data_IF_543721768172
#
_entry.id   IF_543721768172
#
_cell.length_a   1.000
_cell.length_b   1.000
_cell.length_c   1.000
_cell.angle_alpha   90.00
_cell.angle_beta   90.00
_cell.angle_gamma   90.00
#
_symmetry.space_group_name_H-M   'P 1'
#
loop_
_entity.id
_entity.type
_entity.pdbx_description
1 polymer ?
#
# COMPACT_ATOMS: atom_id res chain seq x y z
N UNK A 1 6.92 4.02 20.02
CA UNK A 1 5.47 4.29 20.41
C UNK A 1 5.50 4.81 22.31
N UNK A 2 6.29 4.77 23.45
CA UNK A 2 6.63 5.52 24.48
C UNK A 2 7.66 6.39 24.15
N UNK A 3 8.52 6.09 22.97
CA UNK A 3 9.44 6.94 22.63
C UNK A 3 9.19 7.87 21.81
N UNK A 4 8.49 7.60 20.89
CA UNK A 4 7.91 8.90 20.04
C UNK A 4 6.65 9.78 20.72
N UNK A 5 6.19 9.23 21.97
CA UNK A 5 5.67 10.59 22.28
C UNK A 5 5.94 11.71 23.06
N UNK A 6 7.43 11.14 23.98
CA UNK A 6 8.77 11.74 24.59
C UNK A 6 8.85 13.03 23.12
N UNK A 7 9.45 11.81 21.81
CA UNK A 7 9.87 13.54 21.32
C UNK A 7 8.73 14.19 20.34
N UNK A 8 7.56 14.09 20.34
CA UNK A 8 5.74 14.67 20.15
C UNK A 8 6.21 15.83 21.61
N UNK A 9 6.16 15.28 22.95
CA UNK A 9 6.20 16.06 24.10
C UNK A 9 7.25 16.94 24.12
N UNK A 10 8.58 16.92 23.49
CA UNK A 10 9.30 17.65 23.49
C UNK A 10 9.34 18.63 22.13
N UNK A 11 9.14 17.97 20.91
CA UNK A 11 9.09 19.40 19.76
C UNK A 11 7.84 20.33 20.19
N UNK A 12 6.76 19.75 21.20
CA UNK A 12 5.55 20.73 21.18
C UNK A 12 6.08 21.71 22.95
N UNK A 13 6.81 21.47 23.24
CA UNK A 13 7.24 22.11 24.58
C UNK A 13 5.92 21.75 25.66
N UNK A 14 5.59 20.16 26.17
CA UNK A 14 4.17 20.10 26.95
C UNK A 14 4.84 20.32 28.18
N UNK A 15 4.37 20.64 29.04
CA UNK A 15 4.32 20.16 30.54
C UNK A 15 3.87 19.20 31.01
N UNK A 16 3.68 18.74 32.39
CA UNK A 16 3.88 17.40 32.95
C UNK A 16 2.14 17.07 32.82
N UNK A 17 2.01 17.92 32.77
CA UNK A 17 -0.18 17.46 33.07
C UNK A 17 -0.55 17.93 31.35
N UNK A 18 -0.10 17.96 30.22
CA UNK A 18 0.18 17.92 28.90
C UNK A 18 0.41 17.21 29.01
N UNK A 19 1.54 16.25 29.00
CA UNK A 19 1.95 15.00 28.51
C UNK A 19 0.81 13.85 29.19
N UNK A 20 0.10 13.73 30.41
CA UNK A 20 -0.71 12.89 30.62
C UNK A 20 -1.57 12.92 29.74
N UNK A 21 -2.22 14.24 29.74
CA UNK A 21 -3.62 14.40 28.69
C UNK A 21 -3.42 13.63 27.24
N UNK A 22 -1.88 14.09 26.94
CA UNK A 22 -1.66 13.46 25.48
C UNK A 22 -1.74 11.86 25.56
N UNK A 23 -1.44 11.73 26.33
CA UNK A 23 -1.21 9.72 26.68
C UNK A 23 -2.57 9.28 26.62
N UNK A 24 -3.80 9.96 27.78
CA UNK A 24 -4.85 9.81 27.98
C UNK A 24 -6.11 9.88 26.18
N UNK A 25 -5.48 10.73 25.80
CA UNK A 25 -5.73 11.25 24.29
C UNK A 25 -5.26 9.95 23.38
N UNK A 26 -4.81 9.42 23.53
CA UNK A 26 -3.67 8.27 22.37
C UNK A 26 -4.53 6.91 23.28
N UNK A 27 -4.90 6.80 24.48
CA UNK A 27 -5.12 5.67 24.88
C UNK A 27 -7.12 5.21 24.34
N UNK A 28 -7.84 7.13 24.56
CA UNK A 28 -9.35 7.03 23.86
C UNK A 28 -9.02 6.46 22.40
N UNK A 29 -7.92 7.26 21.72
CA UNK A 29 -7.84 6.89 20.32
C UNK A 29 -7.56 5.59 20.18
N UNK A 30 -6.61 4.60 20.62
CA UNK A 30 -6.80 3.10 20.26
C UNK A 30 -7.59 2.32 20.60
N UNK A 31 -8.84 2.86 21.47
CA UNK A 31 -9.59 1.88 21.98
C UNK A 31 -10.95 2.52 21.15
N UNK A 32 -10.80 2.83 20.08
CA UNK A 32 -12.09 3.51 19.11
C UNK A 32 -13.04 4.59 19.63
N UNK A 33 -12.51 5.31 21.00
CA UNK A 33 -12.84 5.85 21.93
C UNK A 33 -14.03 7.06 20.86
N UNK A 34 -14.52 7.24 20.94
CA UNK A 34 -15.89 8.89 20.34
C UNK A 34 -15.90 9.25 21.57
N UNK A 35 -15.70 9.85 22.33
CA UNK A 35 -16.21 10.59 23.36
C UNK A 35 -16.49 12.17 22.91
N UNK A 36 -17.12 12.77 23.70
CA UNK A 36 -17.03 13.98 24.16
C UNK A 36 -15.90 14.55 24.67
N UNK A 37 -15.83 16.14 23.60
CA UNK A 37 -14.78 16.89 24.65
C UNK A 37 -15.15 17.43 26.66
N UNK A 38 -16.45 17.26 26.85
CA UNK A 38 -16.85 17.22 27.99
C UNK A 38 -16.54 15.64 29.12
N UNK A 39 -16.57 14.96 28.25
CA UNK A 39 -16.66 13.13 28.68
C UNK A 39 -15.32 13.64 28.89
N UNK A 40 -14.73 13.32 28.01
CA UNK A 40 -12.81 13.12 27.96
C UNK A 40 -12.44 13.55 29.22
N UNK A 41 -12.85 15.17 29.16
CA UNK A 41 -12.32 16.09 30.42
C UNK A 41 -12.71 15.74 31.46
N UNK A 42 -13.72 15.42 31.81
CA UNK A 42 -14.13 14.63 32.99
C UNK A 42 -13.59 13.40 33.31
N UNK A 43 -13.24 12.33 32.35
CA UNK A 43 -12.60 11.28 32.99
C UNK A 43 -11.08 11.39 33.37
N UNK A 44 -10.34 12.47 32.81
CA UNK A 44 -9.33 12.89 33.14
C UNK A 44 -9.25 14.30 34.18
N UNK A 45 -10.22 14.50 34.79
CA UNK A 45 -10.02 15.28 35.93
C UNK A 45 -9.45 16.74 35.31
N UNK A 46 -9.74 16.87 34.07
CA UNK A 46 -9.54 18.45 33.42
C UNK A 46 -10.72 19.30 33.05
N UNK A 47 -10.79 20.27 32.37
CA UNK A 47 -11.41 21.46 31.75
C UNK A 47 -11.52 20.90 30.26
N UNK A 48 -12.49 20.84 29.41
CA UNK A 48 -12.71 21.12 28.33
C UNK A 48 -11.96 22.11 27.65
N UNK A 49 -11.50 23.19 28.25
CA UNK A 49 -10.77 24.36 27.66
C UNK A 49 -9.17 23.63 27.53
N UNK A 50 -9.16 23.06 28.78
CA UNK A 50 -7.35 23.01 28.73
C UNK A 50 -6.84 21.73 27.46
N UNK A 51 -8.02 20.55 27.37
CA UNK A 51 -8.09 19.24 26.11
C UNK A 51 -8.31 20.64 25.37
N UNK A 52 -8.97 21.31 24.60
CA UNK A 52 -9.03 21.97 23.62
C UNK A 52 -7.50 22.79 22.85
N UNK A 53 -7.05 23.99 24.60
CA UNK A 53 -5.36 24.29 24.05
C UNK A 53 -4.14 23.19 23.86
N UNK A 54 -4.70 21.72 24.58
CA UNK A 54 -3.62 21.36 24.12
C UNK A 54 -3.28 20.60 22.46
N UNK A 55 -4.94 20.60 22.18
CA UNK A 55 -5.04 19.95 20.91
C UNK A 55 -4.41 21.27 19.66
N UNK A 56 -4.99 22.78 20.12
CA UNK A 56 -4.57 23.38 19.00
C UNK A 56 -2.88 23.50 19.39
N UNK A 57 -2.14 23.25 20.86
CA UNK A 57 -0.54 23.64 20.71
C UNK A 57 0.08 22.31 20.24
N UNK A 58 -1.05 21.28 19.72
CA UNK A 58 -0.23 19.86 19.02
C UNK A 58 -0.38 20.19 17.66
N UNK A 59 -0.98 21.28 17.42
CA UNK A 59 -1.23 21.77 15.83
C UNK A 59 -2.86 21.22 15.58
N UNK A 60 -3.92 20.48 16.04
CA UNK A 60 -4.82 20.68 15.42
C UNK A 60 -5.98 21.71 15.65
N UNK A 61 -7.29 21.77 14.85
CA UNK A 61 -8.22 22.51 15.34
C UNK A 61 -8.66 22.59 16.12
N UNK A 62 -9.41 21.05 17.41
CA UNK A 62 -9.30 20.95 18.35
C UNK A 62 -9.61 19.26 18.57
N UNK A 63 -10.00 19.44 19.47
CA UNK A 63 -10.09 17.54 20.11
C UNK A 63 -10.85 16.85 19.23
N UNK A 64 -11.42 17.18 18.36
CA UNK A 64 -12.30 16.16 17.67
C UNK A 64 -11.39 15.47 16.55
N UNK A 65 -10.63 16.62 15.83
CA UNK A 65 -9.94 16.79 14.78
C UNK A 65 -8.54 16.01 15.47
N UNK A 66 -8.11 15.83 16.67
CA UNK A 66 -7.05 15.67 16.71
C UNK A 66 -7.03 14.31 17.63
N UNK A 67 -8.30 13.77 18.08
CA UNK A 67 -8.39 12.39 18.53
C UNK A 67 -9.18 11.21 17.28
N UNK A 68 -9.69 11.93 16.02
CA UNK A 68 -9.83 11.59 14.87
C UNK A 68 -8.65 11.39 14.47
N UNK A 69 -7.52 12.12 13.87
CA UNK A 69 -6.50 12.35 12.86
C UNK A 69 -5.40 11.39 13.99
N UNK A 70 -5.11 11.22 15.11
CA UNK A 70 -4.39 10.21 15.90
C UNK A 70 -4.59 9.10 15.89
N UNK A 71 -5.88 8.37 15.94
CA UNK A 71 -6.90 7.45 15.76
C UNK A 71 -6.36 6.91 14.45
N UNK A 72 -6.36 7.60 13.34
CA UNK A 72 -6.28 7.37 11.56
C UNK A 72 -4.66 7.09 11.59
N UNK A 73 -3.83 7.66 12.36
CA UNK A 73 -2.56 7.39 12.49
C UNK A 73 -1.97 6.15 13.26
N UNK A 74 -2.46 5.83 14.11
CA UNK A 74 -2.46 4.25 15.28
C UNK A 74 -3.14 3.27 14.26
N UNK A 75 -4.42 3.46 13.46
CA UNK A 75 -4.48 2.50 13.06
C UNK A 75 -4.47 1.90 11.68
N UNK A 76 -3.41 3.03 10.80
CA UNK A 76 -2.67 2.97 9.99
C UNK A 76 -1.34 2.16 10.71
N UNK A 77 -0.48 2.46 11.42
CA UNK A 77 0.29 1.47 12.15
C UNK A 77 0.06 0.63 12.53
N UNK A 78 -1.11 0.33 12.82
CA UNK A 78 -1.68 -1.24 13.31
C UNK A 78 -1.80 -2.28 12.06
N UNK A 79 -2.63 -1.47 11.12
CA UNK A 79 -2.64 -1.80 9.82
C UNK A 79 -1.15 -2.17 9.11
N UNK A 80 0.10 -0.87 9.10
CA UNK A 80 1.16 -1.21 8.36
C UNK A 80 2.18 -2.31 9.58
N UNK A 81 1.64 -2.59 10.58
CA UNK A 81 2.65 -3.28 11.33
C UNK A 81 2.19 -4.96 10.97
N UNK A 82 0.27 -4.71 10.74
CA UNK A 82 0.00 -6.33 10.23
C UNK A 82 0.24 -6.63 8.56
N UNK A 83 0.31 -5.48 8.02
CA UNK A 83 0.47 -5.67 6.66
C UNK A 83 2.03 -5.39 6.78
N UNK A 84 3.11 -5.23 7.31
CA UNK A 84 4.47 -5.16 7.21
C UNK A 84 4.80 -6.52 7.47
N UNK A 85 3.95 -7.52 8.10
CA UNK A 85 4.24 -8.89 8.51
C UNK A 85 4.07 -9.60 7.84
N UNK A 86 2.57 -9.17 6.73
CA UNK A 86 1.91 -9.83 5.54
C UNK A 86 2.67 -9.68 4.53
N UNK A 87 3.58 -8.18 4.27
CA UNK A 87 4.50 -8.74 3.19
C UNK A 87 5.43 -8.80 3.40
N UNK A 88 5.95 -9.32 4.71
CA UNK A 88 7.14 -10.00 4.59
C UNK A 88 7.31 -11.19 5.04
N UNK A 89 6.15 -11.49 5.56
CA UNK A 89 5.38 -13.51 5.37
C UNK A 89 5.14 -13.92 3.73
N UNK A 90 4.89 -12.69 2.96
CA UNK A 90 4.74 -12.44 1.59
C UNK A 90 5.52 -12.57 0.60
N UNK A 91 6.59 -11.45 1.09
CA UNK A 91 8.21 -11.67 -0.02
C UNK A 91 8.93 -13.14 0.74
N UNK A 92 8.75 -12.91 2.13
CA UNK A 92 9.40 -14.84 2.71
C UNK A 92 8.84 -16.00 2.32
N UNK A 93 7.22 -15.98 1.51
CA UNK A 93 6.93 -16.80 1.24
C UNK A 93 6.80 -17.00 -0.44
N UNK A 94 7.48 -16.06 -1.27
CA UNK A 94 7.59 -16.16 -2.36
C UNK A 94 8.82 -17.87 -2.42
N UNK A 95 8.77 -18.79 -3.14
CA UNK A 95 10.15 -19.90 -3.54
C UNK A 95 11.13 -19.18 -4.15
N UNK A 96 12.41 -19.16 -3.64
CA UNK A 96 13.30 -18.84 -4.49
C UNK A 96 13.66 -19.26 -5.81
N UNK A 97 12.89 -20.64 -5.99
CA UNK A 97 13.04 -21.04 -7.45
C UNK A 97 12.28 -20.08 -8.26
N UNK A 98 10.72 -19.71 -8.03
CA UNK A 98 10.14 -18.76 -8.68
C UNK A 98 10.47 -17.15 -8.23
N UNK A 99 11.52 -17.10 -8.05
CA UNK A 99 12.04 -15.87 -8.51
C UNK A 99 13.24 -16.03 -9.58
N UNK A 100 13.89 -16.74 -9.42
CA UNK A 100 15.23 -17.16 -9.98
C UNK A 100 14.19 -17.35 -11.77
N UNK A 101 13.09 -18.29 -11.47
CA UNK A 101 12.76 -18.35 -12.75
C UNK A 101 12.03 -17.15 -13.36
N UNK A 102 11.57 -16.51 -12.73
CA UNK A 102 11.40 -14.88 -13.37
C UNK A 102 12.00 -13.97 -13.76
N UNK A 103 13.07 -14.52 -13.04
CA UNK A 103 14.57 -13.77 -13.43
C UNK A 103 14.84 -14.02 -14.98
N UNK A 104 15.66 -15.51 -15.06
CA UNK A 104 15.42 -16.16 -16.40
C UNK A 104 14.59 -15.74 -17.49
N UNK A 105 12.91 -15.52 -17.44
CA UNK A 105 12.23 -15.61 -18.39
C UNK A 105 12.18 -14.10 -18.98
N UNK A 106 12.78 -13.40 -17.88
CA UNK A 106 13.04 -11.95 -18.37
C UNK A 106 14.37 -11.98 -19.34
N UNK A 107 15.54 -12.64 -18.99
CA UNK A 107 16.76 -12.75 -19.44
C UNK A 107 16.57 -13.81 -21.07
N UNK A 108 15.58 -14.59 -20.79
CA UNK A 108 15.24 -15.18 -22.13
C UNK A 108 14.43 -14.52 -23.36
N UNK A 109 13.82 -13.58 -22.76
CA UNK A 109 13.26 -12.56 -23.76
C UNK A 109 13.51 -11.07 -23.33
N UNK A 110 14.75 -11.24 -23.61
CA UNK A 110 15.77 -9.36 -23.46
C UNK A 110 15.55 -8.94 -24.96
N UNK A 111 15.46 -9.59 -25.88
CA UNK A 111 15.48 -9.44 -27.33
C UNK A 111 14.33 -9.17 -27.97
N UNK A 112 13.10 -9.85 -27.19
CA UNK A 112 11.85 -9.31 -27.63
C UNK A 112 10.91 -8.91 -27.02
N UNK A 113 9.92 -7.81 -27.53
CA UNK A 113 8.53 -7.23 -27.06
C UNK A 113 8.63 -7.88 -25.55
N UNK A 114 8.29 -7.56 -24.33
CA UNK A 114 7.47 -8.04 -23.05
C UNK A 114 6.46 -7.38 -23.23
N UNK A 115 5.11 -7.49 -23.18
CA UNK A 115 3.90 -7.05 -23.30
C UNK A 115 3.33 -7.23 -21.82
N UNK A 116 2.48 -5.91 -21.39
CA UNK A 116 1.69 -6.02 -19.80
C UNK A 116 0.59 -5.61 -19.56
N UNK A 117 0.05 -6.15 -19.12
CA UNK A 117 -1.64 -6.10 -19.05
C UNK A 117 -2.00 -6.03 -17.29
N UNK A 118 -2.81 -5.02 -17.43
CA UNK A 118 -3.29 -4.64 -15.85
C UNK A 118 -4.08 -4.03 -16.22
N UNK A 119 -5.73 -3.66 -16.13
CA UNK A 119 -6.96 -3.10 -15.71
C UNK A 119 -6.81 -2.64 -14.52
N UNK A 120 -8.20 -1.69 -14.79
CA UNK A 120 -8.49 -1.22 -13.14
C UNK A 120 -7.74 -0.37 -12.41
N UNK A 121 -8.06 -1.00 -11.23
CA UNK A 121 -6.95 -0.17 -10.08
C UNK A 121 -5.69 -1.28 -10.52
N UNK A 122 -5.25 -2.46 -11.21
CA UNK A 122 -3.79 -2.58 -11.46
C UNK A 122 -3.16 -2.12 -13.10
N UNK A 123 -3.78 -1.43 -13.31
CA UNK A 123 -3.43 -0.72 -14.70
C UNK A 123 -2.26 0.42 -14.16
N UNK A 124 -2.04 1.19 -12.60
CA UNK A 124 -1.01 1.99 -12.19
C UNK A 124 0.08 0.80 -11.71
N UNK A 125 0.14 -0.07 -11.65
CA UNK A 125 0.76 -1.40 -11.48
C UNK A 125 2.08 -1.57 -12.85
N UNK A 126 0.80 -1.93 -13.55
CA UNK A 126 1.36 -2.18 -15.40
C UNK A 126 1.85 -1.41 -15.41
N UNK A 127 1.92 0.17 -14.96
CA UNK A 127 2.61 1.38 -16.08
C UNK A 127 3.92 1.56 -15.61
N UNK A 128 3.91 1.37 -13.72
CA UNK A 128 4.91 0.78 -12.76
C UNK A 128 5.67 -0.15 -13.48
N UNK A 129 5.37 -1.41 -13.91
CA UNK A 129 6.45 -2.43 -14.40
C UNK A 129 6.89 -2.32 -15.38
N UNK A 130 6.09 -1.80 -16.77
CA UNK A 130 6.46 -1.35 -17.79
C UNK A 130 7.67 -0.09 -17.70
N UNK A 131 7.51 0.95 -17.25
CA UNK A 131 8.64 1.97 -16.63
C UNK A 131 9.98 1.40 -16.14
N UNK A 132 9.95 0.54 -15.40
CA UNK A 132 10.70 -0.38 -14.30
C UNK A 132 11.69 -1.06 -15.49
N UNK A 133 10.90 -2.10 -16.56
CA UNK A 133 11.60 -2.56 -17.46
C UNK A 133 12.51 -2.10 -18.94
N UNK A 134 12.10 -0.97 -19.11
CA UNK A 134 12.45 -0.22 -19.52
C UNK A 134 13.20 0.98 -19.41
N UNK A 135 14.08 0.94 -18.37
CA UNK A 135 14.90 1.44 -17.20
C UNK A 135 15.88 0.24 -17.10
N UNK A 136 15.62 -1.02 -17.05
CA UNK A 136 16.55 -1.89 -17.02
C UNK A 136 16.80 -2.57 -18.33
N UNK A 137 16.50 -1.91 -19.24
CA UNK A 137 16.79 -2.01 -20.74
C UNK A 137 16.14 -3.66 -21.61
N UNK A 138 15.22 -3.72 -21.30
CA UNK A 138 13.84 -4.42 -21.91
C UNK A 138 12.94 -3.59 -22.58
N UNK A 139 12.57 -3.89 -23.79
CA UNK A 139 11.57 -3.23 -24.59
C UNK A 139 10.20 -4.14 -23.94
N UNK A 140 9.53 -3.19 -23.52
CA UNK A 140 8.43 -3.55 -22.65
C UNK A 140 6.78 -2.19 -23.15
N UNK A 141 5.83 -3.06 -23.22
CA UNK A 141 4.56 -2.38 -24.13
C UNK A 141 3.51 -2.90 -22.99
N UNK A 142 2.77 -1.78 -22.33
CA UNK A 142 1.79 -1.90 -22.06
C UNK A 142 0.43 -2.11 -22.54
N UNK A 143 -0.16 -2.47 -22.97
CA UNK A 143 -1.54 -2.89 -23.28
C UNK A 143 -2.46 -3.71 -22.87
N UNK A 144 -4.08 -2.74 -22.76
CA UNK A 144 -5.05 -3.47 -22.94
C UNK A 144 -5.56 -4.38 -23.80
N UNK A 145 -5.72 -3.54 -24.98
CA UNK A 145 -6.34 -3.97 -26.26
C UNK A 145 -6.08 -5.65 -26.92
N UNK A 146 -6.84 -6.20 -26.71
CA UNK A 146 -6.72 -8.06 -27.42
C UNK A 146 -5.84 -8.32 -28.28
N UNK A 147 -6.30 -7.20 -29.56
CA UNK A 147 -5.62 -7.35 -30.79
C UNK A 147 -4.28 -7.11 -30.22
N UNK A 148 -3.72 -6.34 -29.83
CA UNK A 148 -2.12 -6.23 -29.24
C UNK A 148 -1.52 -8.05 -29.23
N UNK A 149 -2.40 -8.88 -28.60
CA UNK A 149 -1.94 -9.78 -28.30
C UNK A 149 -2.61 -11.22 -28.82
N UNK A 150 -3.48 -11.04 -29.79
CA UNK A 150 -3.90 -12.05 -30.53
C UNK A 150 -3.41 -11.70 -32.26
N UNK A 151 -3.05 -10.79 -32.72
CA UNK A 151 -1.98 -10.43 -34.00
C UNK A 151 -0.86 -10.90 -34.15
N UNK A 152 -0.14 -11.15 -33.07
CA UNK A 152 1.51 -11.69 -33.18
C UNK A 152 2.48 -10.51 -33.72
N UNK A 153 2.29 -9.48 -34.28
CA UNK A 153 2.68 -8.41 -35.01
C UNK A 153 3.72 -8.07 -34.19
N UNK A 154 3.92 -8.19 -32.92
CA UNK A 154 5.05 -7.39 -31.83
C UNK A 154 6.09 -8.74 -31.66
N UNK A 155 6.00 -10.11 -32.23
CA UNK A 155 6.39 -11.01 -32.16
C UNK A 155 6.98 -11.07 -30.35
N UNK A 156 6.07 -10.94 -29.80
CA UNK A 156 6.49 -10.98 -28.10
C UNK A 156 6.63 -11.90 -27.65
N UNK A 157 8.07 -12.23 -26.56
CA UNK A 157 8.13 -13.52 -25.90
C UNK A 157 7.80 -13.86 -24.67
N UNK A 158 7.18 -12.96 -24.24
CA UNK A 158 6.43 -12.94 -23.19
C UNK A 158 5.45 -11.63 -22.63
N UNK A 159 4.72 -12.51 -21.43
CA UNK A 159 3.45 -11.50 -21.17
C UNK A 159 3.71 -11.66 -19.75
N UNK A 160 2.86 -10.37 -19.37
CA UNK A 160 3.04 -10.21 -17.75
C UNK A 160 1.39 -9.63 -17.42
N UNK A 161 1.10 -10.47 -16.64
CA UNK A 161 -0.38 -10.08 -16.24
C UNK A 161 -0.65 -9.57 -15.06
N UNK A 162 -1.20 -8.85 -14.47
CA UNK A 162 -1.63 -8.53 -13.08
C UNK A 162 -3.09 -8.13 -13.31
N UNK A 163 -3.48 -8.82 -12.06
CA UNK A 163 -4.82 -9.37 -11.87
C UNK A 163 -5.14 -9.61 -10.18
N UNK A 164 -5.98 -8.77 -9.44
CA UNK A 164 -6.07 -8.91 -8.44
C UNK A 164 -7.12 -10.37 -7.98
N UNK A 165 -7.78 -10.31 -8.67
CA UNK A 165 -8.85 -11.57 -8.71
C UNK A 165 -8.45 -12.79 -9.56
N UNK A 166 -7.95 -12.27 -10.59
CA UNK A 166 -7.33 -13.29 -11.81
C UNK A 166 -8.51 -13.81 -12.38
N UNK A 167 -9.34 -13.68 -12.38
CA UNK A 167 -11.16 -13.94 -12.96
C UNK A 167 -11.13 -12.12 -14.28
N UNK A 168 -10.39 -11.34 -13.82
CA UNK A 168 -10.98 -10.22 -14.94
C UNK A 168 -11.00 -10.94 -16.36
N UNK A 169 -12.46 -10.67 -17.47
CA UNK A 169 -11.79 -11.33 -18.19
C UNK A 169 -11.32 -10.12 -19.41
N UNK A 170 -11.41 -8.71 -19.09
CA UNK A 170 -10.20 -8.15 -20.40
C UNK A 170 -8.84 -8.39 -19.87
N UNK A 171 -8.35 -9.54 -18.70
CA UNK A 171 -6.97 -10.06 -18.76
C UNK A 171 -6.77 -11.18 -19.67
N UNK A 172 -7.32 -12.04 -19.00
CA UNK A 172 -8.15 -13.37 -18.91
C UNK A 172 -7.80 -13.87 -20.83
N UNK A 173 -8.26 -12.59 -21.86
CA UNK A 173 -8.59 -13.24 -23.09
C UNK A 173 -6.63 -13.23 -23.64
N UNK A 174 -6.60 -11.88 -23.46
CA UNK A 174 -4.78 -11.46 -23.50
C UNK A 174 -3.84 -13.08 -22.98
N UNK A 175 -4.02 -13.43 -22.40
CA UNK A 175 -3.39 -14.29 -21.36
C UNK A 175 -3.78 -15.53 -22.51
N UNK A 176 -5.13 -16.16 -22.95
CA UNK A 176 -5.38 -16.76 -23.31
C UNK A 176 -4.65 -17.21 -24.70
N UNK A 177 -5.04 -15.63 -25.47
CA UNK A 177 -4.47 -15.68 -26.66
C UNK A 177 -2.61 -15.78 -26.71
N UNK A 178 -2.32 -15.55 -25.76
CA UNK A 178 -0.85 -15.38 -25.97
C UNK A 178 -0.20 -17.03 -25.27
N UNK A 179 -1.25 -17.68 -24.59
CA UNK A 179 -0.62 -19.04 -24.63
C UNK A 179 -0.73 -20.27 -25.80
N UNK A 180 -2.04 -19.42 -26.52
CA UNK A 180 -2.21 -20.29 -27.95
C UNK A 180 -0.66 -19.77 -28.76
N UNK A 181 -0.63 -18.92 -28.95
CA UNK A 181 0.76 -18.21 -29.49
C UNK A 181 2.37 -18.66 -28.99
N UNK A 182 2.38 -20.04 -28.10
CA UNK A 182 3.73 -20.07 -27.28
C UNK A 182 4.76 -19.14 -26.98
N UNK A 183 3.77 -18.28 -25.93
CA UNK A 183 4.75 -16.98 -25.51
C UNK A 183 4.90 -17.39 -23.93
N UNK A 184 5.44 -17.42 -23.25
CA UNK A 184 6.06 -17.60 -22.12
C UNK A 184 4.69 -16.22 -21.22
N UNK A 185 4.51 -17.05 -19.88
CA UNK A 185 3.34 -15.85 -19.13
C UNK A 185 3.60 -16.28 -17.45
N UNK A 186 3.86 -14.73 -17.22
CA UNK A 186 3.97 -14.42 -15.49
C UNK A 186 2.57 -13.70 -15.27
N UNK A 187 1.92 -14.17 -14.51
CA UNK A 187 0.87 -13.97 -13.92
C UNK A 187 1.34 -13.43 -12.22
N UNK A 188 0.73 -12.40 -12.08
CA UNK A 188 0.64 -11.65 -10.43
C UNK A 188 -0.75 -11.48 -10.46
N UNK A 189 -1.13 -12.51 -9.55
CA UNK A 189 -2.43 -12.87 -8.89
C UNK A 189 -2.40 -12.78 -7.23
N UNK A 190 -3.27 -11.96 -6.56
CA UNK A 190 -3.93 -11.67 -5.46
C UNK A 190 -4.60 -13.39 -4.83
N UNK A 191 -4.49 -13.33 -3.64
CA UNK A 191 -4.68 -14.64 -3.01
C UNK A 191 -5.93 -14.70 -2.52
#
# INVERSE_FOLDING_TARGET
>A
MKHDLYKLADQHHLNANEQQLLQAVLETAKNGGQCSVREFAAQNYTSPAAVIRLSKKMGYTGYTDMIYRIGFLIQNEIDNKNHASDITAFIGGIPEEKIHRFVELLHENRQKPILVTGTGFCAPLQEFMVRKLLVLGYCAIGSNSYEVYESGALNAGLVIAISKSGKTGTILKPVQDSFAQHRSIIAFVGA
#
